data_IF_875142825883
#
_entry.id   IF_875142825883
#
_cell.length_a   1.000
_cell.length_b   1.000
_cell.length_c   1.000
_cell.angle_alpha   90.00
_cell.angle_beta   90.00
_cell.angle_gamma   90.00
#
_symmetry.space_group_name_H-M   'P 1'
#
loop_
_entity.id
_entity.type
_entity.pdbx_description
1 polymer ?
#
# COMPACT_ATOMS: atom_id res chain seq x y z
N UNK A 1 4.83 -1.24 -2.63
CA UNK A 1 3.53 -1.52 -2.46
C UNK A 1 2.67 -1.23 -2.92
N UNK A 2 2.03 -1.17 -4.02
CA UNK A 2 0.40 -0.25 -4.39
C UNK A 2 1.63 0.90 -5.61
N UNK A 3 1.97 2.24 -4.43
CA UNK A 3 2.55 3.35 -5.03
C UNK A 3 3.86 2.83 -6.05
N UNK A 4 5.10 2.35 -5.51
CA UNK A 4 6.09 1.82 -6.63
C UNK A 4 5.32 0.81 -7.74
N UNK A 5 4.55 0.30 -8.06
CA UNK A 5 3.73 -0.11 -8.95
C UNK A 5 3.37 0.57 -9.93
N UNK A 6 2.59 1.78 -9.06
CA UNK A 6 1.73 2.66 -9.94
C UNK A 6 2.89 3.31 -10.65
N UNK A 7 3.99 3.77 -10.07
CA UNK A 7 5.13 4.42 -10.98
C UNK A 7 5.69 3.91 -11.64
N UNK A 8 6.02 2.41 -12.01
CA UNK A 8 6.92 1.39 -13.15
C UNK A 8 5.76 0.93 -13.83
N UNK A 9 4.20 1.39 -13.59
CA UNK A 9 3.52 0.80 -14.49
C UNK A 9 3.38 2.08 -15.42
N UNK A 10 3.34 3.04 -14.76
CA UNK A 10 3.47 4.74 -15.44
C UNK A 10 4.73 5.08 -16.32
N UNK A 11 5.90 4.72 -15.81
CA UNK A 11 7.35 4.40 -16.34
C UNK A 11 7.22 3.30 -17.91
N UNK A 12 6.58 2.29 -17.49
CA UNK A 12 6.63 1.15 -19.08
C UNK A 12 5.99 1.33 -19.70
N UNK A 13 4.70 2.36 -19.92
CA UNK A 13 3.85 2.80 -20.27
C UNK A 13 3.27 4.08 -20.40
N UNK A 14 3.16 4.73 -21.30
CA UNK A 14 2.62 6.14 -21.29
C UNK A 14 0.82 6.09 -20.70
N UNK A 15 0.44 5.23 -21.57
CA UNK A 15 -1.02 4.93 -21.02
C UNK A 15 -1.32 3.94 -19.99
N UNK A 16 -0.27 3.26 -19.56
CA UNK A 16 -0.52 2.42 -18.12
C UNK A 16 -0.85 3.27 -16.94
N UNK A 17 -1.82 2.38 -16.40
CA UNK A 17 -2.00 3.32 -14.75
C UNK A 17 -2.53 1.91 -13.67
N UNK A 18 -2.55 2.96 -12.39
CA UNK A 18 -3.24 1.41 -11.58
C UNK A 18 -4.66 2.45 -11.04
N UNK A 19 -5.68 2.13 -10.73
CA UNK A 19 -7.17 2.27 -10.12
C UNK A 19 -7.28 1.23 -9.12
N UNK A 20 -7.94 2.20 -8.11
CA UNK A 20 -7.94 1.59 -6.81
C UNK A 20 -9.76 1.49 -7.10
N UNK A 21 -10.57 0.40 -6.91
CA UNK A 21 -11.72 -0.17 -6.66
C UNK A 21 -12.41 -0.39 -5.61
N UNK A 22 -13.52 -0.06 -5.25
CA UNK A 22 -14.21 -0.09 -3.82
C UNK A 22 -13.28 0.13 -2.74
N UNK A 23 -12.91 1.48 -2.42
CA UNK A 23 -12.21 2.36 -1.65
C UNK A 23 -13.12 2.82 -0.34
N UNK A 24 -12.92 1.88 1.11
CA UNK A 24 -13.72 2.14 1.83
C UNK A 24 -13.40 3.34 2.04
N UNK A 25 -14.47 4.71 2.56
CA UNK A 25 -14.44 6.21 3.22
C UNK A 25 -12.62 6.67 3.72
N UNK A 26 -12.84 5.55 4.50
CA UNK A 26 -11.56 5.50 5.46
C UNK A 26 -10.23 5.87 4.81
N UNK A 27 -10.05 4.64 3.80
CA UNK A 27 -9.02 4.39 2.84
C UNK A 27 -9.04 5.31 1.80
N UNK A 28 -10.00 5.77 1.34
CA UNK A 28 -10.11 6.72 0.06
C UNK A 28 -9.64 8.21 0.98
N UNK A 29 -9.88 8.42 1.97
CA UNK A 29 -9.18 9.49 3.03
C UNK A 29 -7.69 9.49 2.89
N UNK A 30 -7.46 8.62 3.43
CA UNK A 30 -6.06 7.86 3.54
C UNK A 30 -5.46 7.96 2.41
N UNK A 31 -5.75 7.68 1.37
CA UNK A 31 -4.32 7.86 0.05
C UNK A 31 -4.55 9.05 -0.36
N UNK A 32 -5.96 9.86 -0.27
CA UNK A 32 -5.52 11.03 -0.63
C UNK A 32 -4.62 12.23 -0.10
N UNK A 33 -5.04 11.91 1.70
CA UNK A 33 -4.16 12.63 2.92
C UNK A 33 -2.36 11.68 2.35
N UNK A 34 -2.38 11.17 1.71
CA UNK A 34 -0.81 10.42 1.64
C UNK A 34 -0.63 10.82 0.20
N UNK A 35 -1.15 11.62 -0.47
CA UNK A 35 -0.81 12.24 -2.29
C UNK A 35 -0.81 11.08 -3.01
N UNK A 36 -1.29 9.63 -2.51
CA UNK A 36 -1.47 8.77 -3.63
C UNK A 36 -2.11 8.73 -4.97
N UNK A 37 -2.89 9.70 -4.82
CA UNK A 37 -4.03 10.04 -5.63
C UNK A 37 -3.60 10.67 -7.12
N UNK A 38 -2.34 10.84 -6.77
CA UNK A 38 -1.67 11.97 -8.13
C UNK A 38 -1.39 10.29 -8.97
N UNK A 39 -0.81 9.58 -8.75
CA UNK A 39 -0.61 8.57 -9.53
C UNK A 39 -1.47 7.59 -9.70
N UNK A 40 -2.16 7.01 -8.80
CA UNK A 40 -3.42 5.61 -8.35
C UNK A 40 -4.51 7.03 -8.28
N UNK A 41 -5.39 6.27 -9.65
CA UNK A 41 -6.90 6.82 -9.93
C UNK A 41 -7.90 6.21 -8.75
N UNK A 42 -9.08 6.86 -8.53
CA UNK A 42 -10.41 5.81 -7.34
C UNK A 42 -10.86 6.18 -7.81
N UNK A 43 -11.79 4.57 -7.98
CA UNK A 43 -12.93 5.26 -8.13
C UNK A 43 -14.05 4.71 -7.11
N UNK A 44 -14.25 6.14 -6.66
CA UNK A 44 -15.30 6.36 -5.55
C UNK A 44 -16.89 6.14 -6.00
N UNK A 45 -17.45 6.33 -7.26
CA UNK A 45 -18.55 6.31 -7.70
C UNK A 45 -19.28 4.58 -7.79
N UNK A 46 -18.09 3.49 -7.81
CA UNK A 46 -18.56 2.64 -7.71
C UNK A 46 -19.06 1.95 -9.50
N UNK A 47 -19.07 2.82 -10.57
CA UNK A 47 -19.48 2.68 -11.94
C UNK A 47 -18.08 1.72 -12.69
N UNK A 48 -17.40 2.02 -12.45
CA UNK A 48 -16.43 1.02 -13.39
C UNK A 48 -16.20 -0.05 -12.78
N UNK A 49 -15.75 -0.94 -13.66
CA UNK A 49 -14.55 -2.35 -13.54
C UNK A 49 -15.71 -3.30 -12.92
N UNK A 50 -16.99 -3.22 -13.44
CA UNK A 50 -18.20 -3.64 -12.54
C UNK A 50 -18.04 -5.38 -12.98
N UNK A 51 -17.28 -6.24 -13.66
CA UNK A 51 -17.12 -7.43 -14.00
C UNK A 51 -15.56 -8.11 -12.80
N UNK A 52 -15.16 -6.90 -12.55
CA UNK A 52 -13.97 -6.98 -11.38
C UNK A 52 -14.94 -7.02 -10.15
N UNK A 53 -15.54 -6.27 -9.94
CA UNK A 53 -15.88 -6.28 -8.29
C UNK A 53 -16.88 -7.63 -8.40
N UNK A 54 -17.45 -7.74 -9.11
CA UNK A 54 -18.08 -8.81 -9.39
C UNK A 54 -17.66 -9.99 -8.70
N UNK A 55 -16.42 -10.38 -9.30
CA UNK A 55 -15.39 -11.58 -8.91
C UNK A 55 -14.77 -11.26 -7.90
N UNK A 56 -14.43 -10.19 -7.49
CA UNK A 56 -13.98 -9.88 -5.90
C UNK A 56 -15.12 -10.19 -5.11
N UNK A 57 -16.81 -9.98 -5.32
CA UNK A 57 -17.78 -10.59 -4.29
C UNK A 57 -17.71 -11.87 -3.94
N UNK A 58 -17.62 -12.62 -5.65
CA UNK A 58 -17.64 -13.80 -5.37
C UNK A 58 -16.39 -14.82 -5.14
N UNK A 59 -15.28 -14.13 -5.12
CA UNK A 59 -14.22 -14.37 -3.87
C UNK A 59 -13.95 -14.43 -2.29
N UNK A 60 -14.55 -12.96 -1.87
CA UNK A 60 -14.70 -12.76 -0.84
C UNK A 60 -15.95 -14.32 0.11
N UNK A 61 -16.76 -14.72 -0.57
CA UNK A 61 -16.98 -15.64 -0.12
C UNK A 61 -16.57 -17.25 0.30
N UNK A 62 -15.22 -17.07 -0.34
CA UNK A 62 -14.03 -18.03 -0.44
C UNK A 62 -12.62 -17.09 0.19
N UNK A 63 -12.78 -16.94 1.63
CA UNK A 63 -11.12 -16.80 1.92
C UNK A 63 -10.23 -17.57 1.83
N UNK A 64 -9.03 -17.28 1.29
CA UNK A 64 -7.61 -17.75 1.32
C UNK A 64 -7.34 -17.93 2.83
N UNK A 65 -6.63 -18.78 3.02
CA UNK A 65 -6.07 -18.80 4.68
C UNK A 65 -4.49 -18.11 4.44
N UNK A 66 -4.68 -16.99 5.23
CA UNK A 66 -3.71 -15.89 5.67
C UNK A 66 -2.79 -16.41 5.98
N UNK A 67 -1.26 -16.39 5.91
CA UNK A 67 -0.04 -16.87 6.54
C UNK A 67 -0.07 -15.80 7.51
N UNK A 68 0.16 -15.82 8.89
CA UNK A 68 -0.04 -15.14 9.94
C UNK A 68 2.17 -14.75 10.24
N UNK A 69 2.01 -13.55 9.74
CA UNK A 69 3.12 -13.04 9.25
C UNK A 69 4.16 -12.95 10.90
N UNK A 70 5.45 -13.70 10.52
CA UNK A 70 6.25 -13.36 11.91
C UNK A 70 6.50 -11.71 12.23
N UNK A 71 7.18 -11.57 13.96
CA UNK A 71 7.25 -10.08 14.03
C UNK A 71 7.78 -9.57 13.27
N UNK A 72 8.91 -10.32 12.52
CA UNK A 72 10.05 -9.68 11.97
C UNK A 72 9.77 -9.27 10.59
N UNK A 73 9.02 -10.05 9.91
CA UNK A 73 8.20 -10.15 8.88
C UNK A 73 7.35 -9.02 8.93
N UNK A 74 6.46 -8.35 9.53
CA UNK A 74 5.72 -7.43 9.89
C UNK A 74 6.37 -6.33 9.91
N UNK A 75 7.87 -6.27 10.74
CA UNK A 75 8.29 -4.92 11.02
C UNK A 75 9.16 -4.87 9.72
N UNK A 76 9.33 -5.24 9.19
CA UNK A 76 9.90 -5.55 7.78
C UNK A 76 9.28 -4.69 6.62
N UNK A 77 7.32 -5.43 6.92
CA UNK A 77 6.76 -4.82 5.55
C UNK A 77 6.46 -3.33 5.70
N UNK A 78 6.15 -3.23 7.12
CA UNK A 78 5.97 -1.78 7.75
C UNK A 78 6.73 -0.59 7.56
N UNK A 79 7.98 -1.19 7.58
CA UNK A 79 9.26 -0.36 7.42
C UNK A 79 9.01 0.49 5.69
N UNK A 80 9.14 -0.97 4.62
CA UNK A 80 9.20 -0.97 3.72
C UNK A 80 8.12 -0.45 2.94
N UNK A 81 6.91 -0.36 3.64
CA UNK A 81 5.86 0.80 3.62
C UNK A 81 6.20 2.25 3.61
N UNK A 82 6.87 2.40 5.23
CA UNK A 82 6.90 3.96 5.50
C UNK A 82 7.81 4.38 4.46
N UNK A 83 9.24 3.58 3.71
CA UNK A 83 10.00 4.14 3.03
C UNK A 83 9.15 4.14 1.55
N UNK A 84 8.63 3.55 1.23
CA UNK A 84 7.83 3.79 -0.24
C UNK A 84 6.91 4.75 -0.31
N UNK A 85 6.28 5.74 1.10
CA UNK A 85 5.48 6.20 1.14
C UNK A 85 6.12 7.73 1.20
N UNK A 86 7.43 7.61 1.54
CA UNK A 86 8.14 8.93 1.80
C UNK A 86 9.07 9.12 0.33
N UNK A 87 9.24 8.03 0.01
CA UNK A 87 9.85 8.04 -1.54
C UNK A 87 8.77 8.66 -2.60
N UNK A 88 7.14 8.26 -2.25
CA UNK A 88 6.23 8.98 -3.37
C UNK A 88 5.77 10.15 -2.68
N UNK A 89 6.03 10.90 -1.69
CA UNK A 89 6.02 12.30 -1.99
C UNK A 89 6.90 12.59 -0.35
N UNK A 90 7.84 13.73 -0.22
CA UNK A 90 9.12 13.73 0.24
C UNK A 90 8.22 14.77 1.82
N UNK A 91 7.33 15.29 1.66
CA UNK A 91 6.61 15.93 2.58
C UNK A 91 6.13 14.99 3.90
N UNK A 92 5.94 13.45 3.53
CA UNK A 92 6.09 12.32 4.38
C UNK A 92 7.23 12.17 4.90
N UNK A 93 8.16 12.54 5.03
CA UNK A 93 9.72 12.38 5.56
C UNK A 93 9.41 12.62 7.04
N UNK A 94 9.03 14.14 7.26
CA UNK A 94 8.73 14.46 8.56
C UNK A 94 7.84 14.05 9.44
N UNK A 95 6.80 13.02 8.99
CA UNK A 95 6.13 12.44 9.41
C UNK A 95 6.56 11.21 10.17
N UNK A 96 7.24 10.49 9.08
CA UNK A 96 7.30 9.04 9.38
C UNK A 96 9.02 8.56 10.12
N UNK A 97 9.53 10.26 9.56
CA UNK A 97 11.38 9.70 10.34
C UNK A 97 11.27 9.18 11.53
N UNK A 98 10.98 9.18 12.74
CA UNK A 98 10.74 8.98 13.98
C UNK A 98 10.02 7.12 13.71
N UNK A 99 9.08 7.01 12.81
CA UNK A 99 8.66 5.81 13.02
C UNK A 99 9.59 4.65 12.40
N UNK A 100 10.21 5.25 10.82
CA UNK A 100 11.20 4.86 10.62
C UNK A 100 12.67 4.11 11.32
N UNK A 101 12.72 5.07 12.22
CA UNK A 101 14.17 4.66 12.88
C UNK A 101 14.11 3.77 13.94
N UNK A 102 12.71 3.70 14.56
CA UNK A 102 12.70 3.16 15.19
C UNK A 102 12.40 1.51 15.35
N UNK A 103 11.19 1.37 14.07
CA UNK A 103 11.62 0.15 12.95
C UNK A 103 12.92 -0.90 12.53
N UNK A 104 13.65 0.13 11.99
CA UNK A 104 15.00 -0.18 11.76
C UNK A 104 16.44 -0.34 13.02
N UNK A 105 16.07 0.62 14.12
CA UNK A 105 16.58 -0.51 15.68
C UNK A 105 15.49 -1.27 15.76
N UNK A 106 14.25 -1.48 16.16
CA UNK A 106 13.42 -2.61 16.39
C UNK A 106 14.36 -4.34 15.70
N UNK A 107 14.54 -4.05 14.37
CA UNK A 107 14.98 -4.99 13.33
C UNK A 107 16.64 -5.26 13.47
N UNK A 108 17.48 -4.01 13.64
CA UNK A 108 18.67 -4.34 14.44
C UNK A 108 18.69 -5.12 15.94
N UNK A 109 17.79 -4.51 16.99
CA UNK A 109 17.88 -5.11 18.16
C UNK A 109 17.19 -6.65 18.49
N UNK A 110 16.45 -7.36 17.12
CA UNK A 110 16.42 -8.79 16.85
C UNK A 110 17.30 -9.21 16.23
N UNK A 111 18.75 -10.12 17.20
CA UNK A 111 19.63 -10.43 16.46
C UNK A 111 18.91 -12.19 16.29
N UNK A 112 18.76 -12.87 15.14
CA UNK A 112 18.53 -13.85 14.59
C UNK A 112 18.10 -14.55 15.75
N UNK A 113 17.12 -14.88 16.66
CA UNK A 113 16.25 -15.89 17.17
C UNK A 113 16.08 -17.59 16.06
N UNK A 114 17.37 -17.94 16.58
CA UNK A 114 17.35 -19.34 15.62
C UNK A 114 16.24 -20.19 15.70
#
# INVERSE_FOLDING_TARGET
>A
MLYRLAARVSEADACGGVEIINPGERNAKSISKLGLDQLIKLDLEGSRWSRERELVAQNLEKPLPCPTLSKTEHTEFVLDAHEALIAANEENRSRFCDVVEFLKMELEAQPADR
#
